data_IF_956284346413
#
_entry.id   IF_956284346413
#
_cell.length_a   1.000
_cell.length_b   1.000
_cell.length_c   1.000
_cell.angle_alpha   90.00
_cell.angle_beta   90.00
_cell.angle_gamma   90.00
#
_symmetry.space_group_name_H-M   'P 1'
#
loop_
_entity.id
_entity.type
_entity.pdbx_description
1 polymer ?
#
# COMPACT_ATOMS: atom_id res chain seq x y z
N UNK A 1 -2.16 -7.41 -9.27
CA UNK A 1 -1.45 -6.78 -10.02
C UNK A 1 -1.37 -5.12 -10.00
N UNK A 2 -0.29 -4.71 -9.51
CA UNK A 2 0.14 -3.50 -9.19
C UNK A 2 1.05 -3.07 -10.29
N UNK A 3 0.94 -2.06 -10.85
CA UNK A 3 1.72 -1.74 -12.02
C UNK A 3 2.81 -1.36 -11.31
N UNK A 4 4.12 -1.97 -11.77
CA UNK A 4 5.56 -1.52 -11.19
C UNK A 4 5.66 -0.66 -12.25
N UNK A 5 5.36 0.74 -11.73
CA UNK A 5 6.09 2.44 -12.73
C UNK A 5 6.89 3.24 -11.90
N UNK A 6 8.36 3.10 -11.98
CA UNK A 6 8.91 4.23 -11.64
C UNK A 6 9.51 4.60 -10.10
N UNK A 7 10.62 4.11 -9.71
CA UNK A 7 11.53 4.62 -8.86
C UNK A 7 12.08 5.83 -9.37
N UNK A 8 10.92 7.26 -9.30
CA UNK A 8 11.84 8.56 -8.91
C UNK A 8 11.41 9.45 -9.41
N UNK A 9 10.55 9.14 -8.19
CA UNK A 9 9.69 10.62 -7.70
C UNK A 9 9.28 10.60 -6.36
N UNK A 10 9.91 11.12 -5.23
CA UNK A 10 9.60 10.22 -3.73
C UNK A 10 8.75 12.10 -3.14
N UNK A 11 7.66 12.06 -3.74
CA UNK A 11 6.08 13.07 -3.49
C UNK A 11 5.35 11.96 -3.71
N UNK A 12 4.69 12.18 -2.26
CA UNK A 12 3.29 12.06 -1.95
C UNK A 12 2.22 12.29 -3.36
N UNK A 13 1.20 11.30 -4.30
CA UNK A 13 1.11 11.84 -5.71
C UNK A 13 -0.22 13.01 -4.88
N UNK A 14 0.09 14.28 -5.81
CA UNK A 14 -0.86 15.18 -5.57
C UNK A 14 -2.78 14.73 -5.49
N UNK A 15 -3.56 15.51 -4.79
CA UNK A 15 -4.79 15.01 -4.73
C UNK A 15 -5.52 13.96 -3.87
N UNK A 16 -6.60 13.90 -4.52
CA UNK A 16 -7.86 13.17 -2.90
C UNK A 16 -6.75 12.59 -2.42
N UNK A 17 -7.04 11.97 -0.70
CA UNK A 17 -6.74 10.28 -0.03
C UNK A 17 -6.97 9.18 -1.09
N UNK A 18 -6.01 8.40 -0.94
CA UNK A 18 -6.19 7.16 -2.01
C UNK A 18 -6.42 6.58 -0.36
N UNK A 19 -7.72 5.97 -0.87
CA UNK A 19 -7.88 4.56 0.11
C UNK A 19 -7.18 2.89 0.08
N UNK A 20 -6.88 3.40 -1.22
CA UNK A 20 -5.82 1.94 -1.70
C UNK A 20 -4.08 2.26 -0.93
N UNK A 21 -3.66 3.58 0.01
CA UNK A 21 -2.94 3.29 0.49
C UNK A 21 -2.71 3.42 2.22
N UNK A 22 -1.98 3.44 2.72
CA UNK A 22 -2.07 3.38 3.97
C UNK A 22 -2.98 4.56 4.55
N UNK A 23 -2.97 4.41 6.15
CA UNK A 23 -3.55 5.83 6.44
C UNK A 23 -2.81 6.95 6.83
N UNK A 24 -1.58 7.06 7.14
CA UNK A 24 -0.30 7.77 7.21
C UNK A 24 -0.11 8.38 6.12
N UNK A 25 0.06 7.45 5.23
CA UNK A 25 -0.36 8.25 3.44
C UNK A 25 -1.45 9.16 3.45
N UNK A 26 -2.46 8.60 3.43
CA UNK A 26 -4.00 9.25 3.31
C UNK A 26 -3.72 10.83 4.34
N UNK A 27 -3.70 10.90 5.58
CA UNK A 27 -3.41 11.80 6.04
C UNK A 27 -2.27 12.63 5.55
N UNK A 28 -1.53 12.62 5.25
CA UNK A 28 -0.15 13.26 4.71
C UNK A 28 -0.73 13.64 3.32
N UNK A 29 -1.59 13.19 2.04
CA UNK A 29 -2.31 13.46 1.11
C UNK A 29 -3.08 14.51 1.60
N UNK A 30 -4.54 14.25 2.58
CA UNK A 30 -5.36 15.09 3.07
C UNK A 30 -4.51 16.63 3.72
N UNK A 31 -3.64 16.53 4.42
CA UNK A 31 -2.38 17.85 4.48
C UNK A 31 -2.23 18.50 3.54
N UNK A 32 -1.83 17.75 2.36
CA UNK A 32 -1.02 18.54 1.26
C UNK A 32 -2.61 19.10 0.67
N UNK A 33 -3.78 18.66 0.53
CA UNK A 33 -4.92 19.39 0.44
C UNK A 33 -5.15 20.48 0.62
N UNK A 34 -5.05 20.13 2.06
CA UNK A 34 -5.78 21.24 2.60
C UNK A 34 -4.34 22.75 2.92
N UNK A 35 -3.31 22.52 3.08
CA UNK A 35 -1.94 23.73 2.23
C UNK A 35 -2.52 24.08 1.10
N UNK A 36 -2.45 23.41 0.30
CA UNK A 36 -2.68 23.72 -1.16
C UNK A 36 -4.49 24.82 -1.38
N UNK A 37 -5.27 24.31 -0.70
CA UNK A 37 -6.54 25.36 -0.90
C UNK A 37 -6.36 26.32 -0.09
N UNK A 38 -5.60 26.15 1.26
CA UNK A 38 -5.02 27.50 2.21
C UNK A 38 -4.17 28.50 1.01
N UNK A 39 -3.36 28.27 0.59
CA UNK A 39 -1.98 28.68 -0.07
C UNK A 39 -3.03 29.65 -1.57
N UNK A 40 -3.92 28.50 -1.79
CA UNK A 40 -4.41 29.23 -2.86
C UNK A 40 -5.44 30.33 -2.65
N UNK A 41 -6.14 30.24 -1.58
CA UNK A 41 -6.97 31.32 -0.94
C UNK A 41 -6.38 32.84 -0.44
N UNK A 42 -5.04 32.69 -0.02
CA UNK A 42 -4.33 33.48 0.40
C UNK A 42 -4.56 34.41 -0.69
N UNK A 43 -3.61 33.63 -1.89
CA UNK A 43 -3.02 33.83 -2.73
C UNK A 43 -4.25 35.25 -3.82
N UNK A 44 -5.31 34.59 -3.82
CA UNK A 44 -6.42 35.17 -4.22
C UNK A 44 -7.18 36.16 -3.26
N UNK A 45 -7.06 36.26 -2.30
CA UNK A 45 -7.02 37.39 -1.21
C UNK A 45 -5.84 38.29 -1.65
N UNK A 46 -4.40 38.25 -1.77
CA UNK A 46 -3.37 39.06 -2.17
C UNK A 46 -3.88 39.70 -3.26
N UNK A 47 -4.37 38.90 -4.69
CA UNK A 47 -4.71 39.27 -5.54
C UNK A 47 -5.87 40.24 -5.64
N UNK A 48 -7.15 40.26 -4.46
CA UNK A 48 -8.42 40.93 -4.94
C UNK A 48 -7.72 42.43 -4.52
N UNK A 49 -6.57 42.53 -3.20
CA UNK A 49 -6.38 43.82 -1.97
C UNK A 49 -5.85 44.46 -3.44
N UNK A 50 -5.26 44.15 -4.60
CA UNK A 50 -4.42 45.23 -5.37
C UNK A 50 -5.02 45.68 -6.78
N UNK A 51 -5.47 45.38 -6.97
CA UNK A 51 -7.31 46.06 -8.17
C UNK A 51 -8.19 46.49 -8.05
N UNK A 52 -9.16 47.13 -6.53
CA UNK A 52 -9.98 47.58 -6.39
C UNK A 52 -10.38 48.28 -5.07
N UNK A 53 -9.90 49.56 -5.56
CA UNK A 53 -10.28 50.77 -3.99
C UNK A 53 -11.76 50.83 -3.71
N UNK A 54 -12.38 50.51 -3.01
CA UNK A 54 -13.56 50.72 -2.38
C UNK A 54 -15.05 49.55 -2.90
N UNK A 55 -14.84 48.66 -2.33
CA UNK A 55 -16.55 47.99 -1.55
C UNK A 55 -16.12 46.81 -0.63
N UNK A 56 -16.34 47.35 0.45
CA UNK A 56 -15.98 46.11 1.53
C UNK A 56 -17.24 45.35 1.48
N UNK A 57 -16.78 44.28 1.41
CA UNK A 57 -17.53 42.92 1.40
C UNK A 57 -16.93 42.33 3.30
N UNK A 58 -17.35 42.87 3.70
CA UNK A 58 -17.48 42.13 4.98
C UNK A 58 -17.74 40.53 4.82
N UNK A 59 -16.61 39.44 5.08
CA UNK A 59 -16.69 38.12 5.40
C UNK A 59 -17.56 38.48 6.33
N UNK A 60 -18.45 37.76 6.62
CA UNK A 60 -19.34 37.61 7.74
C UNK A 60 -19.47 36.30 8.79
N UNK A 61 -18.10 36.59 9.33
CA UNK A 61 -17.85 34.75 10.37
C UNK A 61 -18.92 35.26 11.33
N UNK A 62 -20.08 34.66 11.33
CA UNK A 62 -21.96 34.72 11.86
C UNK A 62 -21.07 34.06 12.80
N UNK A 63 -20.83 35.28 14.37
CA UNK A 63 -21.29 35.06 15.56
C UNK A 63 -22.56 35.31 15.77
N UNK A 64 -23.48 34.97 16.13
CA UNK A 64 -25.28 34.99 16.82
C UNK A 64 -25.20 36.14 17.71
N UNK A 65 -25.50 37.10 16.99
CA UNK A 65 -26.39 39.03 17.56
C UNK A 65 -27.08 38.88 16.50
N UNK A 66 -28.54 39.24 17.02
CA UNK A 66 -29.63 39.76 16.45
C UNK A 66 -28.85 41.42 15.55
N UNK A 67 -29.65 41.14 14.21
CA UNK A 67 -29.13 42.38 13.82
C UNK A 67 -30.08 42.52 12.57
N UNK A 68 -30.64 44.01 12.66
CA UNK A 68 -32.00 44.59 12.28
C UNK A 68 -32.67 43.87 10.64
N UNK A 69 -33.95 43.89 10.54
CA UNK A 69 -34.51 43.38 9.45
C UNK A 69 -34.63 44.48 8.27
N UNK A 70 -33.75 45.10 7.87
CA UNK A 70 -33.82 46.12 6.56
C UNK A 70 -33.18 45.30 5.29
N UNK A 71 -34.20 44.76 4.17
CA UNK A 71 -33.95 44.76 2.62
C UNK A 71 -33.25 44.38 2.04
N UNK A 72 -33.15 42.80 1.53
CA UNK A 72 -32.59 41.88 0.94
C UNK A 72 -33.68 41.95 -0.31
N UNK A 73 -33.70 42.33 -1.15
CA UNK A 73 -34.23 42.46 -2.44
C UNK A 73 -33.39 41.93 -3.54
N UNK A 74 -32.10 40.82 -3.09
CA UNK A 74 -30.94 40.35 -4.11
C UNK A 74 -31.17 39.37 -3.90
N UNK A 75 -31.94 38.32 -3.61
CA UNK A 75 -32.20 36.97 -4.02
C UNK A 75 -32.94 36.65 -5.58
N UNK A 76 -33.35 37.60 -6.15
CA UNK A 76 -33.98 37.41 -7.79
C UNK A 76 -33.34 37.44 -8.44
N UNK A 77 -31.82 37.89 -8.63
CA UNK A 77 -30.94 37.75 -10.32
C UNK A 77 -30.38 36.51 -10.18
N UNK A 78 -30.68 36.41 -11.48
CA UNK A 78 -29.33 34.58 -11.43
C UNK A 78 -27.82 34.61 -11.21
N UNK A 79 -27.13 34.01 -10.25
CA UNK A 79 -26.43 34.41 -9.95
C UNK A 79 -25.68 32.55 -9.56
N UNK A 80 -24.09 32.67 -10.26
CA UNK A 80 -23.54 31.14 -10.18
C UNK A 80 -24.15 30.39 -11.09
N UNK A 81 -23.92 30.41 -12.47
CA UNK A 81 -24.29 29.86 -13.37
C UNK A 81 -22.66 29.78 -14.29
N UNK A 82 -22.56 28.27 -14.59
CA UNK A 82 -21.52 27.82 -15.19
C UNK A 82 -22.10 28.13 -16.78
N UNK A 83 -22.76 27.32 -17.49
CA UNK A 83 -23.40 27.12 -18.79
C UNK A 83 -24.46 26.76 -18.84
N UNK A 84 -25.25 27.00 -19.89
CA UNK A 84 -26.88 26.70 -20.34
C UNK A 84 -26.89 25.26 -20.50
N UNK A 85 -27.38 24.44 -19.87
CA UNK A 85 -27.97 22.79 -19.71
C UNK A 85 -28.63 22.47 -21.15
N UNK A 86 -27.89 22.48 -22.17
CA UNK A 86 -28.14 21.93 -23.56
C UNK A 86 -29.58 22.84 -24.29
N UNK A 87 -29.99 22.63 -24.53
CA UNK A 87 -31.83 23.62 -25.01
C UNK A 87 -32.72 23.25 -24.02
N UNK A 88 -32.44 22.79 -22.95
CA UNK A 88 -33.80 22.49 -21.64
C UNK A 88 -33.93 23.75 -21.11
N UNK A 89 -35.01 23.72 -20.96
CA UNK A 89 -36.24 24.67 -20.16
C UNK A 89 -36.61 24.68 -19.09
N UNK A 90 -36.72 25.26 -18.08
CA UNK A 90 -37.44 25.25 -17.18
C UNK A 90 -39.00 24.89 -17.18
N UNK A 91 -39.47 24.07 -16.47
CA UNK A 91 -40.72 23.56 -16.54
C UNK A 91 -42.37 24.43 -16.36
N UNK A 92 -41.80 25.71 -15.47
CA UNK A 92 -42.78 26.76 -15.35
C UNK A 92 -42.81 27.70 -16.11
N UNK A 93 -41.20 28.14 -16.17
CA UNK A 93 -41.24 29.53 -16.59
C UNK A 93 -41.03 29.45 -17.69
N UNK A 94 -39.97 28.58 -18.72
CA UNK A 94 -39.81 28.77 -20.10
C UNK A 94 -38.48 29.35 -20.14
N UNK A 95 -37.88 29.71 -19.03
CA UNK A 95 -36.23 30.39 -19.10
C UNK A 95 -35.43 28.82 -19.60
N UNK A 96 -34.64 29.28 -20.19
CA UNK A 96 -33.08 28.31 -20.39
C UNK A 96 -32.41 27.69 -18.86
N UNK A 97 -32.89 26.68 -18.86
CA UNK A 97 -32.04 25.72 -17.85
C UNK A 97 -30.34 25.69 -17.44
N UNK A 98 -29.94 26.21 -16.62
CA UNK A 98 -28.14 26.49 -16.35
C UNK A 98 -27.62 25.32 -15.25
N UNK A 99 -27.06 25.03 -15.51
CA UNK A 99 -25.62 24.35 -14.64
C UNK A 99 -25.41 25.50 -13.65
N UNK A 100 -25.47 25.14 -12.36
CA UNK A 100 -24.97 26.44 -11.24
C UNK A 100 -23.31 25.45 -11.41
N UNK A 101 -22.50 26.28 -10.30
CA UNK A 101 -21.63 26.36 -9.97
C UNK A 101 -21.66 25.54 -8.38
N UNK A 102 -21.35 24.74 -8.70
CA UNK A 102 -21.31 23.48 -6.78
C UNK A 102 -20.11 23.59 -6.33
N UNK A 103 -20.15 23.33 -4.45
CA UNK A 103 -18.74 23.20 -3.95
C UNK A 103 -18.44 22.02 -4.32
N UNK A 104 -17.03 21.81 -3.86
CA UNK A 104 -16.20 20.48 -4.33
C UNK A 104 -16.69 19.19 -3.27
N UNK A 105 -16.65 18.24 -3.35
CA UNK A 105 -17.06 17.04 -2.64
C UNK A 105 -15.97 17.12 -1.22
N UNK A 106 -16.49 16.80 -0.34
CA UNK A 106 -16.04 16.58 1.10
C UNK A 106 -14.42 15.38 0.78
N UNK A 107 -13.50 15.72 0.77
CA UNK A 107 -12.21 14.56 1.04
C UNK A 107 -12.59 14.13 2.10
N UNK A 108 -12.19 12.90 2.60
CA UNK A 108 -11.89 12.06 3.80
C UNK A 108 -11.25 11.01 3.41
N UNK A 109 -10.37 10.71 4.86
CA UNK A 109 -9.93 9.90 5.05
C UNK A 109 -10.64 8.47 5.12
N UNK A 110 -10.00 6.86 5.48
CA UNK A 110 -10.16 6.04 5.78
C UNK A 110 -10.81 5.99 6.72
N UNK A 111 -10.28 6.13 7.95
CA UNK A 111 -11.01 6.46 9.50
C UNK A 111 -11.98 7.40 9.56
N UNK A 112 -11.97 8.44 8.71
CA UNK A 112 -13.41 8.92 8.98
C UNK A 112 -14.62 8.35 8.15
N UNK A 113 -13.93 7.83 7.42
CA UNK A 113 -15.39 7.05 5.94
C UNK A 113 -15.89 5.62 7.36
N UNK A 114 -15.08 4.93 8.09
CA UNK A 114 -15.11 3.94 8.98
C UNK A 114 -16.09 5.17 10.10
N UNK A 115 -15.40 5.83 10.71
CA UNK A 115 -16.04 6.77 11.87
C UNK A 115 -17.65 6.98 11.27
N UNK A 116 -17.81 7.73 10.14
CA UNK A 116 -19.44 8.06 9.76
C UNK A 116 -19.85 6.46 9.19
N UNK A 117 -19.70 5.61 9.31
CA UNK A 117 -20.33 4.75 8.76
C UNK A 117 -20.97 3.97 10.49
N UNK A 118 -19.89 3.88 11.28
CA UNK A 118 -20.19 3.83 12.78
C UNK A 118 -20.74 4.62 13.19
N UNK A 119 -20.90 5.85 13.27
CA UNK A 119 -22.31 6.47 13.59
C UNK A 119 -23.43 6.37 13.18
N UNK A 120 -23.47 5.99 11.62
CA UNK A 120 -24.78 5.62 11.22
C UNK A 120 -25.33 4.22 11.38
N UNK A 121 -24.15 3.40 12.28
CA UNK A 121 -24.78 2.34 12.52
C UNK A 121 -25.61 1.92 14.30
N UNK A 122 -24.70 3.47 14.75
CA UNK A 122 -25.42 3.98 16.26
C UNK A 122 -26.62 4.28 15.84
N UNK A 123 -26.36 4.92 14.88
CA UNK A 123 -27.88 5.63 14.91
C UNK A 123 -29.09 4.40 14.54
N UNK A 124 -30.07 4.19 15.19
CA UNK A 124 -30.78 2.80 15.07
C UNK A 124 -31.94 2.98 14.02
N UNK A 125 -33.11 2.23 14.15
CA UNK A 125 -34.03 2.09 12.88
C UNK A 125 -35.03 2.71 12.90
N UNK A 126 -35.33 3.78 14.21
CA UNK A 126 -36.40 4.38 14.68
C UNK A 126 -36.45 5.68 13.74
N UNK A 127 -37.75 5.99 13.05
CA UNK A 127 -37.79 6.75 12.10
C UNK A 127 -37.38 8.82 12.75
N UNK A 128 -37.00 8.95 13.68
CA UNK A 128 -35.88 9.84 14.16
C UNK A 128 -34.67 9.36 13.96
N UNK A 129 -34.49 8.08 13.99
CA UNK A 129 -32.45 7.86 13.67
C UNK A 129 -32.47 7.91 11.98
N UNK A 130 -33.84 7.44 11.06
CA UNK A 130 -33.71 7.66 9.83
C UNK A 130 -33.53 9.07 9.30
N UNK A 131 -34.27 10.11 9.89
CA UNK A 131 -34.47 11.07 9.30
C UNK A 131 -32.84 11.99 9.72
N UNK A 132 -32.49 12.00 10.79
CA UNK A 132 -30.95 12.03 11.47
C UNK A 132 -30.10 11.71 10.54
N UNK A 133 -29.97 10.15 10.17
CA UNK A 133 -29.01 9.74 9.27
C UNK A 133 -29.35 10.39 7.64
N UNK A 134 -30.64 10.98 7.12
CA UNK A 134 -31.19 11.38 5.90
C UNK A 134 -30.16 12.57 5.95
N UNK A 135 -30.35 13.42 7.30
CA UNK A 135 -29.74 14.80 6.88
C UNK A 135 -28.63 14.67 7.42
N UNK A 136 -27.82 13.72 7.89
CA UNK A 136 -26.20 13.85 7.69
C UNK A 136 -25.54 13.78 6.82
N UNK A 137 -26.66 12.58 5.56
CA UNK A 137 -26.02 12.46 4.10
C UNK A 137 -26.00 13.05 3.34
N UNK A 138 -27.26 14.37 3.52
CA UNK A 138 -27.83 15.53 2.56
C UNK A 138 -27.54 16.84 2.25
N UNK A 139 -26.09 16.81 3.43
CA UNK A 139 -25.48 18.01 3.37
C UNK A 139 -25.09 18.69 1.92
N UNK A 140 -24.22 17.62 1.04
CA UNK A 140 -24.25 18.34 -0.17
C UNK A 140 -25.26 18.35 -0.90
N UNK A 141 -26.16 17.18 -0.86
CA UNK A 141 -27.36 17.67 -1.31
C UNK A 141 -28.12 19.04 -1.48
N UNK A 142 -28.13 19.11 -0.50
CA UNK A 142 -28.82 20.35 0.35
C UNK A 142 -27.92 21.37 -0.29
N UNK A 143 -26.96 22.04 -0.53
CA UNK A 143 -25.93 22.88 -0.76
C UNK A 143 -25.93 22.80 -2.64
N UNK A 144 -26.11 21.77 -3.19
CA UNK A 144 -26.40 21.46 -4.70
C UNK A 144 -27.56 22.05 -4.74
N UNK A 145 -28.43 21.84 -3.88
CA UNK A 145 -30.11 22.26 -4.37
C UNK A 145 -30.21 23.87 -4.04
N UNK A 146 -29.29 24.44 -3.02
CA UNK A 146 -29.04 25.75 -2.98
C UNK A 146 -28.60 26.03 -3.99
N UNK A 147 -27.33 25.93 -4.54
CA UNK A 147 -26.61 26.43 -5.82
C UNK A 147 -27.75 26.06 -7.09
N UNK A 148 -28.35 25.36 -7.03
CA UNK A 148 -28.74 25.50 -8.69
C UNK A 148 -30.45 26.51 -8.45
N UNK A 149 -30.71 26.65 -7.27
CA UNK A 149 -31.90 27.43 -6.97
C UNK A 149 -31.08 29.02 -7.19
N UNK A 150 -30.53 28.75 -6.64
CA UNK A 150 -29.60 30.51 -6.91
C UNK A 150 -29.34 30.73 -8.27
N UNK A 151 -28.42 29.81 -9.21
CA UNK A 151 -28.24 30.25 -10.96
C UNK A 151 -29.98 29.87 -11.56
N UNK A 152 -31.40 29.11 -11.32
CA UNK A 152 -32.27 28.96 -11.89
C UNK A 152 -33.54 29.69 -11.05
N UNK A 153 -33.80 30.66 -10.54
CA UNK A 153 -34.52 31.30 -10.32
C UNK A 153 -36.18 30.93 -10.58
N UNK A 154 -37.40 30.30 -10.01
CA UNK A 154 -38.41 29.93 -10.56
C UNK A 154 -38.24 28.55 -10.70
N UNK A 155 -37.12 27.73 -10.51
CA UNK A 155 -37.28 26.24 -10.47
C UNK A 155 -37.90 25.47 -9.96
N UNK A 156 -38.33 24.38 -10.38
CA UNK A 156 -39.07 23.33 -9.52
C UNK A 156 -38.36 21.94 -8.90
N UNK A 157 -38.46 21.28 -8.12
CA UNK A 157 -37.77 19.68 -7.75
C UNK A 157 -37.55 19.25 -9.16
N UNK A 158 -38.66 18.88 -9.55
CA UNK A 158 -38.63 18.23 -11.10
C UNK A 158 -37.58 18.84 -12.48
N UNK A 159 -36.82 19.70 -12.12
CA UNK A 159 -35.73 20.66 -13.15
C UNK A 159 -34.41 20.31 -12.13
N UNK A 160 -34.65 20.46 -10.98
CA UNK A 160 -33.60 19.61 -10.53
C UNK A 160 -33.24 18.06 -10.32
N UNK A 161 -33.90 17.72 -10.34
CA UNK A 161 -33.87 16.02 -10.72
C UNK A 161 -33.75 15.88 -12.04
N UNK A 162 -34.10 16.37 -12.93
CA UNK A 162 -33.41 16.24 -14.39
C UNK A 162 -31.95 16.65 -14.83
N UNK A 163 -31.63 17.36 -13.58
CA UNK A 163 -30.24 17.82 -13.86
C UNK A 163 -29.15 16.86 -13.30
N UNK A 164 -29.47 16.96 -11.70
CA UNK A 164 -29.19 16.21 -10.91
C UNK A 164 -29.33 14.53 -10.73
N UNK A 165 -30.16 13.99 -11.05
CA UNK A 165 -30.78 12.39 -11.37
C UNK A 165 -31.42 12.25 -12.46
N UNK A 166 -30.75 12.13 -13.48
CA UNK A 166 -31.51 11.93 -14.83
C UNK A 166 -32.31 10.68 -14.80
N UNK A 167 -31.48 9.88 -13.72
CA UNK A 167 -32.18 8.57 -14.08
C UNK A 167 -33.81 8.00 -12.87
N UNK A 168 -33.80 9.39 -12.07
CA UNK A 168 -35.37 9.60 -11.67
C UNK A 168 -36.52 10.18 -12.55
N UNK A 169 -36.01 10.88 -13.72
CA UNK A 169 -37.04 11.31 -14.65
C UNK A 169 -37.17 10.50 -15.53
N UNK A 170 -38.80 9.96 -15.55
CA UNK A 170 -40.03 9.15 -16.31
C UNK A 170 -40.10 10.34 -17.89
N UNK A 171 -39.53 10.03 -18.74
CA UNK A 171 -39.81 11.17 -20.12
C UNK A 171 -41.28 9.67 -20.69
N UNK A 172 -42.46 10.67 -20.81
CA UNK A 172 -43.51 9.70 -21.63
C UNK A 172 -43.05 10.04 -22.78
N UNK A 173 -42.59 8.60 -23.72
CA UNK A 173 -42.91 9.19 -25.19
C UNK A 173 -43.37 9.76 -26.82
N UNK A 174 -44.64 9.61 -26.00
CA UNK A 174 -45.71 10.65 -26.84
C UNK A 174 -46.43 12.10 -26.60
N UNK A 175 -45.87 12.60 -25.32
CA UNK A 175 -46.42 13.99 -25.13
C UNK A 175 -44.82 15.23 -24.85
N UNK A 176 -45.37 15.99 -25.80
CA UNK A 176 -44.47 17.23 -25.67
C UNK A 176 -45.13 18.33 -24.79
N UNK A 177 -44.71 18.98 -23.86
CA UNK A 177 -44.36 20.14 -23.11
C UNK A 177 -44.82 21.17 -24.06
N UNK A 178 -45.43 22.36 -22.97
CA UNK A 178 -46.00 23.53 -23.72
C UNK A 178 -44.56 24.39 -24.35
N UNK A 179 -43.41 24.11 -23.87
CA UNK A 179 -42.05 24.42 -24.46
C UNK A 179 -41.32 23.66 -25.61
N UNK A 180 -41.92 22.45 -25.83
CA UNK A 180 -41.47 21.48 -27.04
C UNK A 180 -40.72 20.41 -26.59
N UNK A 181 -40.02 20.44 -25.07
CA UNK A 181 -39.74 19.21 -24.25
C UNK A 181 -40.73 18.20 -24.53
N UNK A 182 -39.89 16.73 -24.39
CA UNK A 182 -40.56 15.36 -23.35
C UNK A 182 -41.00 16.10 -22.45
N UNK A 183 -42.74 15.82 -22.03
CA UNK A 183 -43.34 15.69 -21.17
C UNK A 183 -42.53 14.09 -20.01
N UNK A 184 -42.50 14.57 -19.23
CA UNK A 184 -42.24 13.30 -18.20
C UNK A 184 -42.54 13.93 -16.51
N UNK A 185 -42.57 12.47 -15.85
CA UNK A 185 -42.64 12.72 -14.15
C UNK A 185 -41.30 12.00 -13.27
N UNK A 186 -41.61 12.18 -12.12
CA UNK A 186 -40.71 11.78 -11.40
C UNK A 186 -41.37 10.79 -10.85
N UNK A 187 -39.71 9.87 -10.58
CA UNK A 187 -39.97 7.99 -10.11
C UNK A 187 -41.06 7.58 -9.59
N UNK A 188 -41.83 6.54 -9.33
CA UNK A 188 -42.03 6.50 -8.15
C UNK A 188 -41.82 6.07 -6.50
N UNK A 189 -40.27 5.90 -6.19
CA UNK A 189 -39.44 6.55 -5.31
C UNK A 189 -39.52 8.30 -4.88
N UNK A 190 -39.46 8.96 -5.98
CA UNK A 190 -39.54 10.29 -5.81
C UNK A 190 -40.56 10.58 -5.38
N UNK A 191 -41.89 10.10 -5.87
CA UNK A 191 -43.22 10.52 -5.36
C UNK A 191 -43.77 10.03 -3.83
N UNK A 192 -42.87 9.43 -3.19
CA UNK A 192 -43.52 9.06 -1.91
C UNK A 192 -43.79 10.20 -1.13
N UNK A 193 -44.49 10.10 0.00
CA UNK A 193 -45.45 11.39 0.71
C UNK A 193 -44.28 11.46 1.88
N UNK A 194 -43.48 10.89 2.01
CA UNK A 194 -42.16 11.70 3.03
C UNK A 194 -41.12 11.32 1.89
N UNK A 195 -40.88 12.12 1.40
CA UNK A 195 -39.07 12.55 0.34
C UNK A 195 -38.65 13.38 0.93
N UNK A 196 -37.83 13.11 1.83
CA UNK A 196 -36.60 13.95 2.20
C UNK A 196 -35.81 15.11 0.97
N UNK A 197 -36.41 14.20 -0.26
CA UNK A 197 -35.45 15.15 -1.39
C UNK A 197 -36.24 16.68 -1.51
N UNK A 198 -37.66 16.01 -1.34
CA UNK A 198 -38.81 17.28 -1.73
C UNK A 198 -38.93 18.22 -0.08
N UNK A 199 -39.02 17.55 0.88
CA UNK A 199 -38.45 18.25 2.49
C UNK A 199 -37.42 19.11 1.94
N UNK A 200 -36.19 18.84 2.02
CA UNK A 200 -35.06 19.52 1.91
C UNK A 200 -35.18 20.48 0.35
N UNK A 201 -35.56 20.04 -0.87
CA UNK A 201 -36.02 21.47 -1.44
C UNK A 201 -36.87 22.27 -1.22
N UNK A 202 -37.53 22.48 -0.60
CA UNK A 202 -38.54 23.34 0.04
C UNK A 202 -37.67 24.05 1.15
N UNK A 203 -37.01 23.38 2.08
CA UNK A 203 -36.15 24.07 3.25
C UNK A 203 -34.88 24.94 2.51
N UNK A 204 -34.45 24.64 0.91
CA UNK A 204 -33.16 25.05 0.20
C UNK A 204 -33.65 25.91 -0.01
N UNK A 205 -32.74 27.27 0.32
CA UNK A 205 -32.70 29.08 -0.17
C UNK A 205 -31.53 28.99 -1.61
N UNK A 206 -31.99 30.08 -2.30
CA UNK A 206 -31.84 30.43 -3.39
C UNK A 206 -30.27 30.67 -3.08
N UNK A 207 -29.21 30.44 -2.52
CA UNK A 207 -28.08 30.77 -2.42
C UNK A 207 -26.40 30.24 -3.50
N UNK A 208 -25.67 30.96 -3.87
CA UNK A 208 -24.92 30.21 -4.58
C UNK A 208 -23.87 29.87 -4.06
N UNK A 209 -22.64 29.06 -4.47
CA UNK A 209 -21.89 27.88 -3.81
C UNK A 209 -20.71 29.12 -3.11
N UNK A 210 -20.62 30.36 -3.59
CA UNK A 210 -19.28 30.87 -3.06
C UNK A 210 -20.06 31.88 -2.00
N UNK A 211 -21.35 32.02 -1.57
CA UNK A 211 -21.54 32.17 -0.22
C UNK A 211 -22.82 31.11 0.61
N UNK A 212 -22.38 30.22 0.56
CA UNK A 212 -22.47 28.95 1.01
C UNK A 212 -21.53 28.64 2.37
N UNK A 213 -22.44 28.10 3.06
CA UNK A 213 -21.49 27.21 4.44
C UNK A 213 -20.32 26.63 3.64
N UNK A 214 -19.21 26.73 4.03
CA UNK A 214 -18.38 25.31 3.64
C UNK A 214 -18.52 23.83 3.94
N UNK A 215 -18.87 23.01 2.75
CA UNK A 215 -18.94 21.50 3.35
C UNK A 215 -17.26 20.87 3.93
N UNK A 216 -16.47 21.48 3.26
CA UNK A 216 -15.07 21.10 3.34
C UNK A 216 -14.70 22.26 3.85
N UNK A 217 -14.00 22.14 5.52
CA UNK A 217 -13.11 23.04 6.03
C UNK A 217 -11.65 22.56 6.00
N UNK A 218 -10.68 23.10 5.47
CA UNK A 218 -9.56 22.62 4.96
C UNK A 218 -8.87 23.18 6.16
N UNK A 219 -9.13 24.00 6.92
CA UNK A 219 -8.22 24.78 8.49
C UNK A 219 -8.66 24.04 9.32
N UNK A 220 -9.41 23.20 9.63
CA UNK A 220 -10.24 22.38 10.72
C UNK A 220 -9.62 21.02 10.39
N UNK A 221 -9.78 20.66 9.31
CA UNK A 221 -9.27 19.15 8.89
C UNK A 221 -8.23 19.18 8.62
N UNK A 222 -7.21 20.33 8.55
CA UNK A 222 -5.50 19.97 8.89
C UNK A 222 -5.34 19.94 9.94
N UNK A 223 -5.85 21.00 11.07
CA UNK A 223 -5.68 20.86 12.64
C UNK A 223 -6.15 19.16 13.22
N UNK A 224 -6.71 18.51 12.84
CA UNK A 224 -7.43 17.21 13.30
C UNK A 224 -6.29 16.66 12.71
N UNK A 225 -5.42 16.80 11.80
CA UNK A 225 -4.89 15.90 11.25
C UNK A 225 -3.12 16.01 12.03
N UNK A 226 -3.04 17.04 12.56
CA UNK A 226 -1.86 17.65 13.20
C UNK A 226 -1.93 17.10 14.49
N UNK A 227 -3.35 17.59 14.86
CA UNK A 227 -3.44 16.81 16.42
C UNK A 227 -3.49 15.18 16.68
N UNK A 228 -4.41 14.88 15.87
CA UNK A 228 -4.54 13.18 15.28
C UNK A 228 -2.48 12.42 15.48
N UNK A 229 -1.96 13.50 14.73
CA UNK A 229 0.49 13.36 14.91
C UNK A 229 0.63 13.17 16.63
N UNK A 230 -0.03 14.23 16.68
CA UNK A 230 0.93 14.79 17.94
C UNK A 230 0.22 14.42 18.90
N UNK A 231 -1.27 13.62 19.40
CA UNK A 231 -1.48 12.75 20.05
C UNK A 231 -1.12 11.30 20.11
N UNK A 232 -0.45 11.06 19.28
CA UNK A 232 0.25 9.42 18.76
C UNK A 232 1.39 9.44 20.18
N UNK A 233 1.04 7.84 20.40
CA UNK A 233 2.00 7.61 21.20
C UNK A 233 3.36 6.76 20.67
N UNK A 234 4.61 6.23 20.96
CA UNK A 234 6.09 5.80 20.24
C UNK A 234 4.96 4.54 18.98
N UNK A 235 4.25 3.57 20.19
CA UNK A 235 3.86 2.15 19.98
C UNK A 235 2.95 2.91 18.37
N UNK A 236 1.62 3.22 18.54
CA UNK A 236 0.97 4.07 17.61
C UNK A 236 2.00 4.50 16.21
N UNK A 237 2.80 5.30 16.28
CA UNK A 237 3.37 6.12 15.69
C UNK A 237 4.63 4.36 14.59
N UNK A 238 4.85 3.68 15.29
CA UNK A 238 4.97 2.75 15.26
C UNK A 238 3.90 1.43 14.36
N UNK A 239 3.03 1.75 14.71
CA UNK A 239 1.59 0.54 13.42
C UNK A 239 1.51 1.31 12.58
N UNK A 240 1.62 3.17 12.51
CA UNK A 240 1.41 3.58 11.26
C UNK A 240 2.66 3.57 10.41
N UNK A 241 3.77 3.49 10.62
CA UNK A 241 4.92 3.09 9.85
C UNK A 241 4.66 1.53 9.38
N UNK A 242 4.57 0.63 10.05
CA UNK A 242 4.35 -1.00 9.52
C UNK A 242 4.22 -0.83 8.28
N UNK A 243 2.96 -0.63 7.54
CA UNK A 243 2.74 -0.61 6.20
C UNK A 243 4.01 -0.19 5.40
N UNK A 244 4.19 0.79 5.50
CA UNK A 244 5.39 1.48 5.07
C UNK A 244 7.06 0.73 4.81
N UNK A 245 7.13 0.16 6.20
CA UNK A 245 8.59 -0.17 6.58
C UNK A 245 8.20 -1.73 6.10
N UNK A 246 7.13 -2.28 5.52
CA UNK A 246 7.19 -3.77 5.54
C UNK A 246 6.96 -3.62 3.67
N UNK A 247 6.44 -2.57 3.31
CA UNK A 247 6.46 -2.36 1.61
C UNK A 247 7.76 -1.99 1.01
N UNK A 248 8.70 -1.04 2.00
CA UNK A 248 10.13 -0.78 1.61
C UNK A 248 11.11 -1.77 1.86
N UNK A 249 11.01 -2.68 2.71
CA UNK A 249 12.12 -3.99 3.08
C UNK A 249 11.54 -5.22 1.50
N UNK A 250 10.55 -5.44 1.11
CA UNK A 250 10.17 -5.68 0.35
C UNK A 250 10.91 -5.60 -1.21
N UNK A 251 10.47 -4.08 -1.59
CA UNK A 251 10.90 -3.44 -2.41
C UNK A 251 12.92 -3.56 -2.88
N UNK A 252 13.45 -3.26 -1.24
CA UNK A 252 14.66 -3.61 -1.35
C UNK A 252 15.44 -4.73 -1.45
N UNK A 253 14.72 -6.10 -0.99
CA UNK A 253 14.66 -7.15 -1.07
C UNK A 253 14.97 -7.44 -2.76
N UNK A 254 13.98 -7.13 -3.40
CA UNK A 254 13.54 -7.14 -4.38
C UNK A 254 15.13 -6.61 -5.65
N UNK A 255 15.13 -5.38 -4.76
CA UNK A 255 16.56 -4.17 -5.42
C UNK A 255 17.72 -5.23 -5.67
N UNK A 256 17.47 -5.78 -4.08
CA UNK A 256 19.07 -6.79 -4.30
C UNK A 256 19.25 -8.23 -4.91
N UNK A 257 17.49 -8.74 -4.88
CA UNK A 257 17.57 -10.12 -5.65
C UNK A 257 18.42 -10.05 -6.86
N UNK A 258 17.82 -8.64 -8.07
CA UNK A 258 18.24 -8.39 -9.24
C UNK A 258 19.21 -7.82 -9.79
N UNK A 259 20.52 -7.67 -8.21
CA UNK A 259 21.73 -7.05 -8.45
C UNK A 259 22.57 -8.62 -8.65
N UNK A 260 22.11 -9.29 -8.10
CA UNK A 260 22.47 -10.84 -7.96
C UNK A 260 22.96 -11.55 -9.26
N UNK A 261 24.16 -12.09 -9.60
CA UNK A 261 24.50 -12.67 -10.79
C UNK A 261 24.13 -14.55 -10.59
N UNK A 262 23.71 -14.56 -9.79
CA UNK A 262 22.20 -15.89 -9.92
C UNK A 262 21.39 -15.99 -8.84
N UNK A 263 20.70 -15.58 -9.00
CA UNK A 263 19.20 -15.75 -8.13
C UNK A 263 19.11 -17.31 -7.79
N UNK A 264 18.81 -17.48 -6.13
CA UNK A 264 18.59 -18.95 -5.58
C UNK A 264 17.04 -19.15 -6.17
N UNK A 265 16.63 -20.21 -6.62
CA UNK A 265 15.38 -21.01 -7.07
C UNK A 265 14.14 -20.74 -6.33
N UNK A 266 14.65 -20.57 -4.81
CA UNK A 266 13.75 -20.18 -3.51
C UNK A 266 13.21 -19.17 -3.64
N UNK A 267 13.97 -17.92 -4.25
CA UNK A 267 14.12 -16.97 -3.97
C UNK A 267 12.76 -16.18 -4.39
N UNK A 268 12.45 -16.57 -5.57
CA UNK A 268 10.99 -15.94 -5.84
C UNK A 268 9.78 -16.69 -5.28
N UNK A 269 9.76 -17.60 -4.84
CA UNK A 269 8.65 -18.16 -4.48
C UNK A 269 8.86 -17.20 -2.63
N UNK A 270 10.01 -17.23 -2.19
CA UNK A 270 9.21 -17.02 -0.78
C UNK A 270 9.40 -15.39 -0.88
N UNK A 271 9.75 -14.44 -2.02
CA UNK A 271 9.67 -12.79 -2.32
C UNK A 271 7.54 -12.89 -2.59
N UNK A 272 7.44 -14.10 -3.26
CA UNK A 272 5.51 -14.53 -3.29
C UNK A 272 5.07 -14.49 -1.55
N UNK A 273 6.16 -15.49 -0.81
CA UNK A 273 5.43 -15.29 0.58
C UNK A 273 4.93 -14.30 1.11
N UNK A 274 6.12 -13.37 1.27
CA UNK A 274 6.43 -12.18 1.81
C UNK A 274 5.64 -11.06 1.35
N UNK A 275 5.33 -11.17 0.01
CA UNK A 275 3.86 -9.95 -0.68
C UNK A 275 2.43 -10.29 -0.27
N UNK A 276 2.46 -12.16 0.50
CA UNK A 276 1.26 -12.15 0.46
C UNK A 276 1.01 -12.00 1.83
N UNK A 277 2.29 -11.68 2.71
CA UNK A 277 2.22 -11.55 4.56
C UNK A 277 2.25 -9.65 4.49
N UNK A 278 3.01 -9.42 3.75
CA UNK A 278 2.78 -7.93 3.22
C UNK A 278 0.97 -7.03 3.32
N UNK A 279 0.48 -7.90 1.97
CA UNK A 279 -1.08 -8.02 1.98
C UNK A 279 -1.89 -8.00 3.09
N UNK A 280 -1.73 -8.95 4.08
CA UNK A 280 -2.21 -9.03 5.21
C UNK A 280 -2.08 -8.39 6.40
N UNK A 281 -0.95 -7.63 6.57
CA UNK A 281 -0.57 -6.70 7.90
C UNK A 281 -0.85 -5.24 7.40
N UNK A 282 -0.80 -5.13 6.08
CA UNK A 282 -1.18 -3.63 5.48
C UNK A 282 -2.51 -3.81 5.38
N UNK A 283 -3.65 -4.77 5.53
CA UNK A 283 -5.16 -4.76 5.40
C UNK A 283 -5.65 -5.23 7.19
N UNK A 284 -4.77 -5.31 8.10
CA UNK A 284 -5.20 -5.79 9.55
C UNK A 284 -5.44 -3.81 10.15
N UNK A 285 -6.42 -4.18 10.76
CA UNK A 285 -7.33 -3.31 11.70
C UNK A 285 -6.21 -2.60 12.71
N UNK A 286 -5.81 -3.74 13.05
CA UNK A 286 -4.80 -3.47 14.15
C UNK A 286 -3.05 -4.06 14.00
N UNK A 287 -1.89 -3.72 14.19
CA UNK A 287 -0.80 -4.69 14.32
C UNK A 287 -1.11 -5.90 15.31
N UNK A 288 -0.87 -6.86 14.28
CA UNK A 288 -1.15 -8.08 15.09
C UNK A 288 0.91 -8.51 15.35
N UNK A 289 1.59 -8.08 16.17
CA UNK A 289 2.67 -8.34 16.49
C UNK A 289 3.29 -9.81 16.08
N UNK A 290 2.82 -10.65 16.31
CA UNK A 290 3.60 -12.10 15.82
C UNK A 290 3.43 -12.23 14.35
N UNK A 291 2.73 -11.79 13.96
CA UNK A 291 2.11 -11.96 12.26
C UNK A 291 3.79 -10.75 11.49
N UNK A 292 3.91 -9.59 12.09
CA UNK A 292 4.82 -8.89 12.06
C UNK A 292 6.10 -9.26 12.22
N UNK A 293 6.76 -9.86 13.39
CA UNK A 293 7.51 -10.74 14.22
C UNK A 293 7.89 -11.91 12.87
N UNK A 294 6.99 -12.64 12.72
CA UNK A 294 7.15 -14.04 11.12
C UNK A 294 7.47 -13.73 10.00
N UNK A 295 7.13 -12.58 9.45
CA UNK A 295 7.61 -11.27 7.99
C UNK A 295 9.03 -10.93 8.28
N UNK A 296 8.73 -10.11 10.02
CA UNK A 296 10.49 -9.70 9.82
C UNK A 296 11.55 -11.01 9.98
N UNK A 297 11.46 -12.03 10.24
CA UNK A 297 12.59 -12.84 10.59
C UNK A 297 12.46 -13.79 9.17
N UNK A 298 10.92 -13.96 8.17
CA UNK A 298 11.49 -14.45 7.08
C UNK A 298 12.64 -13.24 6.03
N UNK A 299 12.00 -12.23 6.31
CA UNK A 299 12.70 -11.34 5.56
C UNK A 299 14.75 -11.13 6.29
N UNK A 300 14.49 -11.46 7.11
CA UNK A 300 15.83 -11.67 8.04
C UNK A 300 16.87 -12.84 6.97
N UNK A 301 15.88 -14.08 7.34
CA UNK A 301 16.27 -15.44 6.42
C UNK A 301 16.63 -14.52 4.90
N UNK A 302 15.91 -14.26 3.91
CA UNK A 302 16.52 -14.29 2.79
C UNK A 302 17.59 -12.68 2.62
N UNK A 303 17.44 -12.16 3.49
CA UNK A 303 18.50 -11.34 3.52
C UNK A 303 20.19 -11.74 3.47
N UNK A 304 20.23 -12.90 5.00
CA UNK A 304 21.14 -13.99 4.93
C UNK A 304 21.57 -14.59 3.37
N UNK A 305 19.93 -15.20 2.83
CA UNK A 305 20.72 -15.70 1.33
C UNK A 305 21.10 -14.85 1.32
N UNK A 306 21.01 -13.99 0.88
CA UNK A 306 21.90 -12.67 -0.29
C UNK A 306 22.86 -12.78 0.02
N UNK A 307 22.82 -12.25 1.20
CA UNK A 307 24.52 -12.20 1.85
C UNK A 307 25.13 -13.21 1.35
N UNK A 308 25.02 -14.42 1.66
CA UNK A 308 25.97 -15.26 1.33
C UNK A 308 26.10 -15.60 0.01
N UNK A 309 25.35 -15.34 -0.74
CA UNK A 309 25.23 -15.13 -2.24
C UNK A 309 26.93 -14.57 -2.93
N UNK A 310 26.32 -13.32 -2.29
CA UNK A 310 27.33 -12.07 -2.61
C UNK A 310 28.44 -12.53 -2.21
N UNK A 311 28.40 -13.09 -0.63
CA UNK A 311 29.77 -13.35 -0.22
C UNK A 311 30.77 -14.92 -0.89
N UNK A 312 30.30 -15.58 -1.49
CA UNK A 312 30.42 -16.51 -2.35
C UNK A 312 30.95 -16.07 -3.71
N UNK A 313 30.31 -15.34 -3.83
CA UNK A 313 30.36 -14.70 -5.37
C UNK A 313 32.13 -13.98 -5.19
N UNK A 314 31.83 -13.37 -4.06
CA UNK A 314 33.12 -12.45 -4.03
C UNK A 314 34.75 -13.33 -3.82
N UNK A 315 34.32 -14.45 -3.10
CA UNK A 315 35.28 -15.60 -2.94
C UNK A 315 35.79 -16.36 -3.82
N UNK A 316 34.55 -16.61 -4.69
CA UNK A 316 34.69 -17.61 -5.78
C UNK A 316 34.92 -16.79 -7.53
N UNK A 317 34.34 -15.83 -7.40
CA UNK A 317 34.54 -15.11 -8.63
C UNK A 317 34.99 -13.83 -8.67
N UNK A 318 36.15 -13.57 -8.11
CA UNK A 318 36.76 -12.24 -8.05
C UNK A 318 36.93 -11.56 -9.06
N UNK A 319 37.55 -11.79 -10.36
CA UNK A 319 37.29 -11.51 -11.97
C UNK A 319 36.45 -11.01 -12.14
N UNK A 320 35.15 -10.67 -11.67
CA UNK A 320 33.92 -11.12 -11.95
C UNK A 320 33.29 -10.91 -13.53
N UNK A 321 34.17 -11.90 -13.89
CA UNK A 321 33.19 -12.83 -15.20
C UNK A 321 31.74 -13.58 -14.79
N UNK A 322 31.29 -13.27 -16.11
CA UNK A 322 30.02 -14.18 -16.18
C UNK A 322 30.48 -15.64 -16.69
N UNK A 323 30.79 -16.44 -15.58
CA UNK A 323 30.85 -17.89 -15.74
C UNK A 323 29.56 -18.77 -14.66
N UNK A 324 28.68 -19.39 -16.07
CA UNK A 324 27.92 -20.13 -15.26
C UNK A 324 28.29 -21.26 -14.61
N UNK A 325 29.23 -21.81 -14.92
CA UNK A 325 30.10 -23.25 -13.72
C UNK A 325 30.03 -22.73 -12.37
N UNK A 326 30.57 -21.53 -11.92
CA UNK A 326 30.78 -20.82 -11.21
C UNK A 326 29.00 -20.12 -10.19
N UNK A 327 28.50 -19.50 -11.19
CA UNK A 327 27.34 -19.36 -10.62
C UNK A 327 26.01 -20.33 -10.08
N UNK A 328 26.19 -21.13 -10.92
CA UNK A 328 25.78 -22.62 -10.31
C UNK A 328 26.33 -23.25 -9.16
N UNK A 329 27.59 -23.36 -8.91
CA UNK A 329 28.03 -23.97 -7.57
C UNK A 329 27.97 -23.22 -6.64
N UNK A 330 27.58 -21.44 -7.09
CA UNK A 330 27.17 -20.86 -5.24
C UNK A 330 25.88 -20.75 -5.66
N UNK A 331 24.88 -21.21 -6.13
CA UNK A 331 23.61 -21.66 -6.08
C UNK A 331 23.12 -22.77 -5.20
N UNK A 332 24.04 -23.86 -5.66
CA UNK A 332 24.17 -25.07 -5.12
C UNK A 332 25.01 -25.35 -3.40
N UNK A 333 25.70 -24.19 -3.69
CA UNK A 333 26.31 -24.25 -2.08
C UNK A 333 25.79 -23.63 -1.31
N UNK A 334 25.00 -22.61 -1.68
CA UNK A 334 23.46 -22.06 -0.46
C UNK A 334 22.58 -22.79 -0.81
N UNK A 335 22.18 -23.22 -1.69
CA UNK A 335 20.93 -24.30 -1.03
C UNK A 335 21.51 -25.52 -0.02
N UNK A 336 22.79 -25.36 -0.09
CA UNK A 336 23.34 -26.73 1.08
C UNK A 336 23.91 -27.90 0.55
N UNK A 337 23.67 -27.95 -1.29
CA UNK A 337 24.29 -29.21 -1.68
C UNK A 337 25.39 -29.31 -2.18
N UNK A 338 26.18 -30.96 -2.31
CA UNK A 338 26.75 -31.03 -2.81
C UNK A 338 27.52 -30.41 -3.92
N UNK A 339 28.84 -30.08 -4.00
CA UNK A 339 28.98 -30.04 -5.56
C UNK A 339 29.77 -29.96 -6.19
N UNK A 340 30.27 -30.86 -7.46
CA UNK A 340 30.95 -31.43 -7.89
C UNK A 340 32.00 -30.52 -8.77
N UNK A 341 32.98 -30.26 -8.33
CA UNK A 341 34.12 -29.58 -9.00
C UNK A 341 34.88 -30.44 -10.05
N UNK A 342 34.22 -29.80 -11.34
CA UNK A 342 35.04 -30.78 -12.91
C UNK A 342 36.55 -30.13 -12.66
N UNK A 343 37.27 -30.98 -13.41
CA UNK A 343 39.19 -30.66 -13.60
C UNK A 343 39.47 -30.36 -12.03
N UNK A 344 39.18 -30.45 -10.63
CA UNK A 344 39.48 -30.46 -9.55
C UNK A 344 40.18 -29.12 -9.40
N UNK A 345 41.66 -28.55 -9.32
CA UNK A 345 42.45 -27.60 -9.50
C UNK A 345 42.63 -26.82 -10.23
N UNK A 346 42.36 -27.39 -11.50
CA UNK A 346 42.21 -26.55 -12.77
C UNK A 346 41.00 -25.70 -13.10
N UNK A 347 39.89 -25.84 -12.08
CA UNK A 347 38.88 -25.27 -12.61
C UNK A 347 39.34 -23.73 -11.75
N UNK A 348 38.16 -22.57 -11.74
CA UNK A 348 37.93 -21.67 -11.40
C UNK A 348 37.61 -21.51 -10.29
N UNK A 349 36.76 -22.55 -9.93
CA UNK A 349 36.42 -22.81 -8.48
C UNK A 349 37.32 -23.46 -7.44
N UNK A 350 37.98 -24.56 -7.95
CA UNK A 350 38.97 -25.89 -7.13
C UNK A 350 40.22 -25.03 -6.95
N UNK A 351 40.69 -24.29 -7.90
CA UNK A 351 41.55 -23.16 -7.63
C UNK A 351 41.69 -22.16 -6.42
N UNK A 352 40.28 -21.45 -6.80
CA UNK A 352 40.57 -20.69 -5.60
C UNK A 352 39.93 -21.30 -3.89
N UNK A 353 39.15 -22.43 -3.97
CA UNK A 353 39.00 -23.23 -2.89
C UNK A 353 40.49 -23.14 -2.29
N UNK A 354 41.38 -24.14 -3.21
CA UNK A 354 42.85 -24.86 -2.82
C UNK A 354 43.57 -23.29 -1.76
N UNK A 355 43.33 -22.58 -2.86
CA UNK A 355 44.41 -20.83 -2.31
C UNK A 355 43.70 -20.68 -0.79
N UNK A 356 42.28 -20.18 -0.61
CA UNK A 356 42.03 -20.11 0.43
C UNK A 356 41.78 -21.02 1.79
N UNK A 357 42.62 -22.23 1.22
CA UNK A 357 42.63 -23.15 2.71
C UNK A 357 44.31 -23.15 2.75
N UNK A 358 44.95 -22.28 1.21
CA UNK A 358 46.48 -22.31 1.81
C UNK A 358 46.74 -21.71 2.93
N UNK A 359 45.94 -20.06 1.89
CA UNK A 359 45.81 -19.10 2.82
C UNK A 359 45.69 -19.23 4.58
N UNK A 360 44.68 -19.87 4.72
CA UNK A 360 44.22 -20.40 6.47
C UNK A 360 45.17 -21.12 7.00
N UNK A 361 45.96 -21.87 6.17
CA UNK A 361 46.78 -22.77 6.74
C UNK A 361 47.78 -22.23 7.12
N UNK A 362 48.44 -21.14 6.20
CA UNK A 362 49.31 -20.24 6.52
C UNK A 362 48.98 -19.00 7.69
N UNK A 363 47.81 -18.83 8.08
CA UNK A 363 47.52 -17.91 8.87
C UNK A 363 47.77 -19.12 10.56
N UNK A 364 47.16 -20.05 10.55
CA UNK A 364 47.14 -20.91 11.55
C UNK A 364 48.70 -21.47 11.67
N UNK A 365 49.55 -21.36 10.79
CA UNK A 365 50.91 -21.52 10.83
C UNK A 365 51.09 -20.55 11.93
N UNK A 366 51.42 -20.49 13.31
CA UNK A 366 52.04 -19.27 13.64
C UNK A 366 53.79 -19.77 13.40
N UNK A 367 54.57 -18.88 13.36
CA UNK A 367 55.82 -18.84 12.59
C UNK A 367 56.79 -19.32 13.46
N UNK A 368 57.71 -20.31 13.94
CA UNK A 368 58.37 -20.53 15.14
C UNK A 368 59.62 -19.20 14.56
N UNK A 369 60.37 -19.07 15.44
CA UNK A 369 61.96 -18.33 15.56
C UNK A 369 62.26 -18.72 14.75
N UNK A 370 63.13 -17.24 14.30
CA UNK A 370 64.41 -17.35 13.21
C UNK A 370 65.53 -18.11 13.72
N UNK A 371 65.85 -19.29 13.78
CA UNK A 371 67.65 -19.69 13.64
C UNK A 371 67.37 -21.07 12.43
N UNK A 372 68.98 -20.59 12.70
CA UNK A 372 69.17 -21.66 11.83
C UNK A 372 68.84 -22.12 10.08
N UNK A 373 69.80 -21.49 9.65
CA UNK A 373 69.76 -22.15 8.13
C UNK A 373 69.70 -23.65 7.82
N UNK A 374 70.05 -24.07 6.69
CA UNK A 374 69.90 -24.62 5.33
C UNK A 374 69.18 -25.46 4.68
N UNK A 375 69.41 -25.43 3.18
CA UNK A 375 68.88 -25.97 1.95
C UNK A 375 67.28 -25.80 1.53
N UNK A 376 66.87 -25.59 -0.12
CA UNK A 376 65.35 -25.42 -0.30
C UNK A 376 65.26 -26.69 0.00
N UNK A 377 63.78 -26.87 0.17
CA UNK A 377 63.06 -28.13 0.26
C UNK A 377 62.19 -28.16 -1.30
N UNK A 378 63.36 -29.21 -1.58
CA UNK A 378 62.71 -29.88 -2.79
C UNK A 378 60.58 -30.14 -3.24
N UNK A 379 60.56 -30.02 -4.48
CA UNK A 379 58.85 -30.15 -4.73
C UNK A 379 58.66 -31.20 -3.92
N UNK A 380 57.74 -31.13 -2.49
CA UNK A 380 56.26 -31.27 -1.84
C UNK A 380 55.39 -31.22 -2.71
N UNK A 381 53.99 -30.96 -3.24
CA UNK A 381 52.94 -30.77 -3.41
C UNK A 381 51.84 -31.08 -2.67
N UNK A 382 51.98 -31.74 -1.45
CA UNK A 382 51.64 -32.75 -0.56
C UNK A 382 50.67 -32.57 0.23
N UNK A 383 50.57 -31.36 0.84
CA UNK A 383 50.13 -30.96 2.13
C UNK A 383 49.10 -29.54 2.04
N UNK A 384 48.20 -29.28 0.67
CA UNK A 384 47.82 -28.08 0.63
C UNK A 384 46.05 -28.40 1.14
N UNK A 385 45.35 -30.07 1.25
CA UNK A 385 44.12 -30.46 1.78
C UNK A 385 44.78 -31.83 2.53
N UNK A 386 43.60 -31.49 3.70
CA UNK A 386 43.76 -32.66 4.67
C UNK A 386 43.94 -33.88 3.93
N UNK A 387 44.93 -34.96 4.29
CA UNK A 387 44.59 -36.35 3.32
C UNK A 387 43.60 -36.45 2.59
N UNK A 388 43.73 -37.42 1.43
CA UNK A 388 42.32 -37.76 0.89
C UNK A 388 41.93 -39.17 2.17
N UNK A 389 40.88 -38.72 2.75
CA UNK A 389 40.23 -40.14 3.41
C UNK A 389 39.50 -40.59 2.14
N UNK A 390 39.34 -42.35 2.59
CA UNK A 390 38.14 -43.01 1.42
C UNK A 390 37.65 -43.21 2.42
N UNK A 391 35.98 -42.25 2.42
CA UNK A 391 34.54 -42.79 3.44
C UNK A 391 33.98 -43.67 2.14
N UNK A 392 33.58 -44.70 2.86
CA UNK A 392 32.27 -45.50 2.31
C UNK A 392 31.00 -45.28 2.87
N UNK A 393 29.60 -44.74 2.27
CA UNK A 393 29.02 -45.15 3.21
C UNK A 393 27.66 -46.11 2.70
N UNK A 394 26.95 -47.12 3.47
CA UNK A 394 26.15 -47.39 2.98
C UNK A 394 24.57 -47.38 3.49
N UNK A 395 23.93 -47.21 2.97
CA UNK A 395 22.55 -47.22 3.44
C UNK A 395 22.07 -48.44 3.30
N UNK A 396 20.63 -49.16 3.69
CA UNK A 396 20.31 -50.21 3.66
C UNK A 396 19.36 -50.19 4.29
N UNK A 397 17.88 -50.43 3.70
CA UNK A 397 16.25 -51.17 4.38
C UNK A 397 16.66 -52.69 4.57
N UNK A 398 16.64 -53.41 5.48
CA UNK A 398 16.89 -54.32 5.97
C UNK A 398 15.41 -54.70 7.31
N UNK A 399 14.92 -56.09 6.93
CA UNK A 399 14.24 -56.67 8.11
C UNK A 399 14.99 -57.11 9.35
N UNK A 400 14.91 -56.61 10.20
CA UNK A 400 15.86 -57.00 11.77
C UNK A 400 14.36 -56.37 13.36
N UNK A 401 14.08 -57.60 13.62
CA UNK A 401 15.58 -58.53 14.12
C UNK A 401 14.75 -60.12 13.33
N UNK A 402 13.42 -59.87 13.35
CA UNK A 402 13.21 -61.48 12.72
C UNK A 402 12.62 -61.06 11.20
N UNK A 403 12.18 -62.24 10.28
CA UNK A 403 11.47 -61.98 8.83
C UNK A 403 10.53 -61.70 8.70
N UNK A 404 9.61 -61.21 9.95
CA UNK A 404 8.60 -60.55 9.53
C UNK A 404 8.50 -59.33 10.39
N UNK A 405 9.42 -58.87 10.48
CA UNK A 405 9.66 -57.06 11.12
C UNK A 405 9.47 -56.24 9.96
N UNK A 406 9.05 -55.10 10.44
CA UNK A 406 9.04 -54.18 9.66
C UNK A 406 10.88 -54.13 8.83
N UNK A 407 10.80 -53.71 7.54
CA UNK A 407 12.26 -52.94 7.05
C UNK A 407 12.17 -51.82 7.97
N UNK A 408 13.86 -51.98 8.52
CA UNK A 408 13.99 -50.84 9.29
C UNK A 408 15.11 -50.14 8.29
N UNK A 409 15.85 -48.78 8.33
CA UNK A 409 16.86 -48.05 7.81
C UNK A 409 18.25 -48.75 8.65
N UNK A 410 19.20 -48.87 8.42
CA UNK A 410 20.42 -49.46 8.72
C UNK A 410 21.25 -48.29 7.98
N UNK A 411 22.14 -47.62 8.64
CA UNK A 411 23.49 -46.97 8.45
C UNK A 411 24.88 -47.20 9.01
N UNK A 412 25.84 -47.42 7.78
CA UNK A 412 27.35 -47.83 7.99
C UNK A 412 28.17 -46.83 7.31
N UNK A 413 28.79 -46.26 8.02
CA UNK A 413 30.00 -45.41 7.98
C UNK A 413 31.36 -45.87 7.53
N UNK A 414 32.18 -46.49 7.27
CA UNK A 414 33.26 -46.99 6.89
C UNK A 414 34.36 -45.21 6.45
N UNK A 415 35.51 -45.20 7.68
CA UNK A 415 36.03 -44.28 6.87
C UNK A 415 37.84 -44.89 7.38
N UNK A 416 38.79 -44.97 5.95
CA UNK A 416 39.63 -45.52 5.64
C UNK A 416 40.63 -44.19 5.77
N UNK A 417 41.56 -44.47 6.87
CA UNK A 417 42.60 -43.37 6.62
C UNK A 417 44.25 -44.93 6.96
N UNK A 418 45.61 -43.77 6.32
CA UNK A 418 46.90 -44.97 6.22
C UNK A 418 46.97 -45.47 7.70
N UNK A 419 46.54 -44.97 8.40
CA UNK A 419 46.85 -45.45 9.82
C UNK A 419 45.47 -46.21 11.05
N UNK A 420 44.27 -45.68 10.41
CA UNK A 420 43.34 -46.00 11.10
C UNK A 420 42.39 -46.43 10.09
N UNK A 421 41.13 -47.44 10.76
CA UNK A 421 40.03 -48.02 10.26
C UNK A 421 39.09 -47.75 11.30
N UNK A 422 38.55 -46.67 11.24
CA UNK A 422 36.94 -45.72 11.77
C UNK A 422 35.50 -46.70 10.96
N UNK A 423 34.61 -47.52 11.84
CA UNK A 423 33.60 -48.09 11.38
C UNK A 423 32.48 -47.17 12.38
N UNK A 424 31.23 -46.63 11.49
CA UNK A 424 30.63 -46.08 12.69
C UNK A 424 29.14 -46.57 12.16
N UNK A 425 28.12 -47.39 12.67
CA UNK A 425 26.80 -47.67 12.23
C UNK A 425 25.92 -47.83 12.80
N UNK A 426 24.68 -46.80 12.67
CA UNK A 426 23.72 -46.93 13.09
C UNK A 426 22.19 -47.74 13.01
N UNK A 427 21.64 -48.58 13.83
CA UNK A 427 20.90 -49.97 13.28
C UNK A 427 20.17 -50.16 14.15
N UNK A 428 19.17 -49.84 13.27
CA UNK A 428 17.01 -49.80 14.15
C UNK A 428 17.05 -51.33 14.19
N UNK A 429 15.87 -51.27 15.01
CA UNK A 429 15.13 -52.43 15.42
C UNK A 429 13.78 -52.55 15.52
N UNK A 430 13.18 -53.11 14.84
CA UNK A 430 11.61 -53.18 14.94
C UNK A 430 11.41 -53.84 16.03
N UNK A 431 10.50 -52.91 17.07
CA UNK A 431 9.94 -53.45 18.98
C UNK A 431 8.57 -53.50 18.98
N UNK A 432 8.04 -53.29 17.98
CA UNK A 432 6.55 -53.64 17.75
C UNK A 432 6.51 -55.05 16.90
N UNK A 433 7.18 -55.95 16.34
CA UNK A 433 6.95 -57.09 15.57
C UNK A 433 8.34 -58.11 15.25
N UNK A 434 8.92 -58.35 17.01
CA UNK A 434 9.35 -58.85 17.27
C UNK A 434 8.99 -60.56 17.21
#
# INVERSE_FOLDING_TARGET
MCSIQGATNSRLPPGMPDLRTCLLNQKLQMLNCCLERKIARENAKFFSTEDSGDSDEEFFDANDDEVDRREYSLWDKPVGRLSKFGEMKLLKTGDPLYIPFTQDPVLKTEDQLEEDTDVLLKLGSDQEASELRARIMSASLLSDMESFKAANPGSVVEDFIRWYSPRDWIEEDNELDEFGQKKGHLSPRMQLEDNIWVEMWRNARPVPANRQKRLFDDTREAEKILQFLDFRTVGQIAELVVPILTHSAILRLIDELESLPTIPSEATARVSSLLKQGERITRDTKLQPKRFEAFAQDVAELEVRISQVNSLNYKLNPSGQEDEEVSRAIGDLVSGQEINIPEKDRSQVGSRIISMFADCQRLGSVPPSPSSSSSPPDDQPDALMPAPRREFVLRANCVRPNLYSARCPQFLRVILDKREFRLVGAFSEDTAFF
#
